data_IF_933000916634
#
_entry.id   IF_933000916634
#
_cell.length_a   1.000
_cell.length_b   1.000
_cell.length_c   1.000
_cell.angle_alpha   90.00
_cell.angle_beta   90.00
_cell.angle_gamma   90.00
#
_symmetry.space_group_name_H-M   'P 1'
#
loop_
_entity.id
_entity.type
_entity.pdbx_description
1 polymer ?
#
# COMPACT_ATOMS: atom_id res chain seq x y z
N UNK A 1 -22.87 -21.01 -19.35
CA UNK A 1 -22.74 -20.58 -21.15
C UNK A 1 -22.81 -19.15 -21.69
N UNK A 2 -23.96 -18.43 -21.75
CA UNK A 2 -24.24 -17.04 -21.77
C UNK A 2 -23.55 -16.17 -20.66
N UNK A 3 -23.25 -16.32 -19.65
CA UNK A 3 -22.63 -15.81 -18.77
C UNK A 3 -20.78 -15.88 -19.41
N UNK A 4 -20.32 -16.94 -19.71
CA UNK A 4 -19.02 -17.01 -20.37
C UNK A 4 -18.87 -16.03 -21.58
N UNK A 5 -19.96 -16.59 -22.46
CA UNK A 5 -19.99 -15.70 -24.05
C UNK A 5 -19.52 -14.40 -23.44
N UNK A 6 -20.89 -13.69 -23.02
CA UNK A 6 -21.06 -12.26 -22.22
C UNK A 6 -19.87 -11.76 -21.76
N UNK A 7 -18.57 -12.20 -20.84
CA UNK A 7 -17.45 -12.31 -20.59
C UNK A 7 -16.23 -12.69 -21.09
N UNK A 8 -16.76 -12.75 -22.68
CA UNK A 8 -15.46 -13.31 -23.44
C UNK A 8 -15.03 -11.59 -23.92
N UNK A 9 -13.48 -11.53 -23.87
CA UNK A 9 -13.09 -10.14 -24.06
C UNK A 9 -12.69 -9.93 -26.09
N UNK A 10 -12.87 -11.52 -26.99
CA UNK A 10 -13.35 -10.51 -28.51
C UNK A 10 -14.74 -10.96 -28.45
N UNK A 11 -16.15 -10.91 -27.77
CA UNK A 11 -17.31 -11.09 -28.07
C UNK A 11 -17.77 -10.37 -28.66
N UNK A 12 -18.48 -10.27 -30.18
CA UNK A 12 -18.97 -9.52 -30.65
C UNK A 12 -19.72 -8.29 -30.15
N UNK A 13 -19.84 -7.55 -30.58
CA UNK A 13 -20.46 -6.01 -30.01
C UNK A 13 -21.89 -6.24 -30.28
N UNK A 14 -22.70 -6.70 -31.49
CA UNK A 14 -24.12 -6.95 -31.48
C UNK A 14 -24.52 -8.01 -30.73
N UNK A 15 -23.63 -9.20 -30.50
CA UNK A 15 -23.82 -10.13 -29.37
C UNK A 15 -23.96 -9.36 -28.08
N UNK A 16 -23.01 -8.62 -27.58
CA UNK A 16 -23.15 -8.05 -26.76
C UNK A 16 -24.11 -7.15 -26.07
N UNK A 17 -24.73 -6.49 -27.45
CA UNK A 17 -25.52 -5.34 -27.64
C UNK A 17 -27.16 -6.33 -26.89
N UNK A 18 -26.93 -7.42 -27.92
CA UNK A 18 -28.07 -8.76 -27.54
C UNK A 18 -28.59 -8.76 -26.21
N UNK A 19 -27.31 -9.31 -25.54
CA UNK A 19 -27.22 -10.22 -24.43
C UNK A 19 -27.59 -8.58 -23.00
N UNK A 20 -27.14 -7.98 -23.33
CA UNK A 20 -27.09 -6.81 -22.39
C UNK A 20 -28.91 -6.69 -21.96
N UNK A 21 -29.59 -6.37 -23.44
CA UNK A 21 -30.53 -5.65 -23.79
C UNK A 21 -31.47 -7.40 -22.99
N UNK A 22 -31.46 -8.06 -23.43
CA UNK A 22 -32.79 -9.56 -23.24
C UNK A 22 -31.96 -10.25 -22.16
N UNK A 23 -30.98 -10.06 -21.71
CA UNK A 23 -30.31 -10.95 -20.53
C UNK A 23 -30.35 -12.66 -21.29
N UNK A 24 -30.53 -12.85 -22.59
CA UNK A 24 -29.98 -13.91 -23.12
C UNK A 24 -31.43 -14.91 -23.74
N UNK A 25 -32.84 -13.92 -22.93
CA UNK A 25 -34.01 -14.93 -23.05
C UNK A 25 -34.20 -14.70 -24.60
N UNK A 26 -35.08 -16.21 -24.51
CA UNK A 26 -35.78 -17.39 -23.87
C UNK A 26 -34.48 -18.39 -23.01
N UNK A 27 -34.52 -18.48 -22.09
CA UNK A 27 -34.47 -19.56 -21.30
C UNK A 27 -34.19 -20.71 -22.25
N UNK A 28 -32.39 -21.72 -22.17
CA UNK A 28 -32.57 -23.22 -23.03
C UNK A 28 -33.93 -23.93 -21.92
N UNK A 29 -34.37 -24.53 -22.63
CA UNK A 29 -35.38 -25.47 -21.96
C UNK A 29 -34.98 -26.83 -21.41
N UNK A 30 -34.62 -27.07 -19.85
CA UNK A 30 -34.43 -27.94 -19.49
C UNK A 30 -33.29 -28.15 -18.67
N UNK A 31 -33.03 -27.23 -17.53
CA UNK A 31 -32.39 -28.02 -15.79
C UNK A 31 -33.68 -27.92 -15.43
N UNK A 32 -32.45 -29.66 -14.79
CA UNK A 32 -33.57 -29.52 -13.59
C UNK A 32 -33.48 -28.74 -11.76
N UNK A 33 -32.68 -28.33 -12.11
CA UNK A 33 -32.83 -27.53 -10.80
C UNK A 33 -32.98 -25.61 -10.59
N UNK A 34 -33.76 -25.34 -11.30
CA UNK A 34 -34.32 -24.23 -11.44
C UNK A 34 -34.05 -23.16 -10.62
N UNK A 35 -32.85 -22.78 -11.40
CA UNK A 35 -32.44 -21.37 -10.77
C UNK A 35 -33.20 -20.24 -11.12
N UNK A 36 -33.55 -19.44 -10.23
CA UNK A 36 -34.56 -18.33 -10.26
C UNK A 36 -34.43 -17.20 -11.74
N UNK A 37 -35.17 -17.59 -12.39
CA UNK A 37 -34.69 -17.01 -13.95
C UNK A 37 -34.31 -15.67 -14.29
N UNK A 38 -35.27 -15.28 -13.00
CA UNK A 38 -34.51 -13.26 -12.61
C UNK A 38 -33.27 -13.40 -12.64
N UNK A 39 -32.86 -14.20 -11.63
CA UNK A 39 -31.45 -14.08 -11.24
C UNK A 39 -30.17 -14.50 -12.59
N UNK A 40 -30.75 -15.24 -12.95
CA UNK A 40 -30.09 -16.06 -14.29
C UNK A 40 -29.81 -14.65 -15.24
N UNK A 41 -30.89 -14.64 -15.60
CA UNK A 41 -30.54 -12.96 -16.67
C UNK A 41 -30.13 -12.16 -15.95
N UNK A 42 -30.35 -11.89 -15.13
CA UNK A 42 -29.39 -10.66 -14.23
C UNK A 42 -28.20 -10.83 -14.28
N UNK A 43 -27.69 -12.01 -14.30
CA UNK A 43 -25.69 -12.23 -14.12
C UNK A 43 -25.64 -11.88 -15.58
N UNK A 44 -26.27 -12.41 -16.90
CA UNK A 44 -26.23 -12.55 -18.32
C UNK A 44 -25.90 -10.58 -18.59
N UNK A 45 -26.46 -10.00 -17.97
CA UNK A 45 -26.46 -8.41 -17.89
C UNK A 45 -25.25 -7.86 -17.34
N UNK A 46 -25.32 -8.55 -15.85
CA UNK A 46 -24.09 -7.76 -15.30
C UNK A 46 -22.40 -8.16 -16.17
N UNK A 47 -22.61 -9.64 -16.56
CA UNK A 47 -21.59 -10.02 -17.59
C UNK A 47 -21.30 -9.10 -18.66
N UNK A 48 -22.38 -9.15 -19.86
CA UNK A 48 -22.63 -8.10 -20.70
C UNK A 48 -21.94 -6.73 -20.36
N UNK A 49 -22.74 -6.07 -19.10
CA UNK A 49 -22.89 -4.48 -18.76
C UNK A 49 -21.23 -4.42 -18.81
N UNK A 50 -20.13 -5.40 -18.16
CA UNK A 50 -18.67 -4.84 -17.98
C UNK A 50 -18.06 -5.20 -18.52
N UNK A 51 -18.41 -6.00 -19.82
CA UNK A 51 -17.86 -6.19 -20.92
C UNK A 51 -17.07 -4.43 -21.78
N UNK A 52 -16.15 -4.65 -22.27
CA UNK A 52 -15.69 -3.14 -23.07
C UNK A 52 -16.26 -3.11 -24.06
N UNK A 53 -16.06 -4.90 -24.68
CA UNK A 53 -16.85 -4.68 -26.25
C UNK A 53 -18.45 -4.23 -26.42
N UNK A 54 -19.21 -4.58 -25.28
CA UNK A 54 -20.41 -3.89 -25.17
C UNK A 54 -20.57 -2.21 -25.84
N UNK A 55 -21.29 -2.08 -26.64
CA UNK A 55 -21.15 -0.70 -27.35
C UNK A 55 -21.62 0.24 -25.63
N UNK A 56 -21.56 1.52 -25.74
CA UNK A 56 -21.54 2.32 -25.09
C UNK A 56 -23.50 2.79 -25.06
N UNK A 57 -23.61 2.91 -26.37
CA UNK A 57 -25.24 3.19 -26.43
C UNK A 57 -25.90 1.97 -26.06
N UNK A 58 -25.77 0.39 -26.12
CA UNK A 58 -26.28 -0.28 -25.79
C UNK A 58 -26.43 -0.33 -24.16
N UNK A 59 -25.80 -0.32 -23.59
CA UNK A 59 -25.55 0.23 -21.93
C UNK A 59 -26.28 0.96 -21.42
N UNK A 60 -26.54 2.50 -22.10
CA UNK A 60 -26.82 3.54 -21.79
C UNK A 60 -28.01 3.70 -20.95
N UNK A 61 -29.09 2.73 -21.52
CA UNK A 61 -30.75 2.50 -20.80
C UNK A 61 -30.28 2.47 -19.14
N UNK A 62 -29.21 1.71 -18.91
CA UNK A 62 -28.99 0.73 -17.43
C UNK A 62 -28.53 1.86 -16.44
N UNK A 63 -27.90 3.02 -17.33
CA UNK A 63 -27.26 4.07 -16.44
C UNK A 63 -28.27 4.66 -15.41
N UNK A 64 -29.84 5.16 -15.85
CA UNK A 64 -30.46 5.79 -15.04
C UNK A 64 -31.60 4.90 -14.05
N UNK A 65 -30.82 3.64 -14.37
CA UNK A 65 -32.59 2.23 -13.77
C UNK A 65 -32.06 1.81 -12.54
N UNK A 66 -32.91 1.95 -11.56
CA UNK A 66 -32.15 1.46 -10.02
C UNK A 66 -31.19 0.27 -9.65
N UNK A 67 -31.10 -0.52 -10.90
CA UNK A 67 -30.80 -1.81 -10.48
C UNK A 67 -29.20 -1.08 -9.85
N UNK A 68 -29.04 -1.38 -9.05
CA UNK A 68 -27.78 -1.22 -8.73
C UNK A 68 -26.26 -1.99 -8.69
N UNK A 69 -26.55 -3.13 -9.06
CA UNK A 69 -25.51 -3.97 -9.43
C UNK A 69 -25.03 -3.40 -10.94
N UNK A 70 -26.07 -2.91 -11.80
CA UNK A 70 -25.37 -2.87 -13.10
C UNK A 70 -25.04 -1.68 -13.33
N UNK A 71 -25.20 -0.75 -12.29
CA UNK A 71 -24.80 0.79 -11.91
C UNK A 71 -23.68 0.68 -11.80
N UNK A 72 -22.89 -0.03 -10.61
CA UNK A 72 -21.68 -0.70 -10.12
C UNK A 72 -20.87 -1.26 -11.16
N UNK A 73 -21.43 -2.04 -11.68
CA UNK A 73 -20.55 -2.48 -12.90
C UNK A 73 -20.49 -1.59 -13.97
N UNK A 74 -21.51 -1.04 -14.70
CA UNK A 74 -21.08 0.10 -15.25
C UNK A 74 -20.20 1.33 -14.40
N UNK A 75 -20.06 1.81 -13.50
CA UNK A 75 -18.98 2.63 -12.90
C UNK A 75 -17.78 1.93 -12.92
N UNK A 76 -17.15 1.33 -13.03
CA UNK A 76 -15.57 0.24 -13.18
C UNK A 76 -15.16 0.90 -15.03
N UNK A 77 -16.55 0.98 -16.06
CA UNK A 77 -16.00 0.85 -17.51
C UNK A 77 -15.34 2.23 -17.69
N UNK A 78 -14.23 2.16 -18.30
CA UNK A 78 -13.47 3.69 -18.70
C UNK A 78 -14.06 3.98 -20.18
N UNK A 79 -14.68 3.62 -21.09
CA UNK A 79 -15.05 4.30 -22.33
C UNK A 79 -16.39 4.53 -22.62
N UNK A 80 -16.94 4.99 -21.07
CA UNK A 80 -18.22 5.51 -21.12
C UNK A 80 -18.36 7.05 -21.18
N UNK A 81 -19.25 7.36 -22.13
CA UNK A 81 -19.66 8.81 -22.12
C UNK A 81 -19.37 9.87 -20.55
N UNK A 82 -18.79 11.04 -20.66
CA UNK A 82 -18.36 11.56 -19.27
C UNK A 82 -20.12 11.59 -18.55
N UNK A 83 -20.95 12.19 -19.37
CA UNK A 83 -22.40 12.14 -18.98
C UNK A 83 -22.89 10.58 -18.44
N UNK A 84 -22.31 9.88 -18.65
CA UNK A 84 -22.99 8.37 -17.91
C UNK A 84 -22.43 8.48 -16.54
N UNK A 85 -21.30 8.78 -16.04
CA UNK A 85 -20.96 8.90 -14.88
C UNK A 85 -21.55 9.84 -13.77
N UNK A 86 -22.43 11.22 -14.27
CA UNK A 86 -23.32 11.79 -13.56
C UNK A 86 -24.56 10.96 -13.29
N UNK A 87 -24.93 10.45 -14.47
CA UNK A 87 -26.10 10.14 -14.15
C UNK A 87 -26.25 8.36 -12.93
N UNK A 88 -25.03 8.03 -13.38
CA UNK A 88 -24.31 6.86 -11.81
C UNK A 88 -24.29 7.62 -10.71
N UNK A 89 -23.81 8.71 -10.22
CA UNK A 89 -23.63 9.38 -8.87
C UNK A 89 -25.10 9.99 -8.59
N UNK A 90 -25.97 10.40 -9.36
CA UNK A 90 -27.39 10.82 -9.48
C UNK A 90 -28.36 10.05 -8.96
N UNK A 91 -27.67 8.64 -8.84
CA UNK A 91 -28.56 7.25 -8.74
C UNK A 91 -28.40 7.39 -6.90
N UNK A 92 -27.62 8.17 -6.43
CA UNK A 92 -27.50 8.09 -4.74
C UNK A 92 -27.12 7.44 -3.99
N UNK A 93 -26.65 6.01 -4.70
CA UNK A 93 -26.48 4.99 -4.08
C UNK A 93 -24.65 4.98 -3.42
N UNK A 94 -24.34 4.75 -2.34
CA UNK A 94 -22.86 4.75 -2.04
C UNK A 94 -21.86 4.01 -2.67
N UNK A 95 -21.91 2.69 -2.71
CA UNK A 95 -20.89 2.22 -3.76
C UNK A 95 -20.88 2.14 -5.07
N UNK A 96 -22.06 2.77 -5.44
CA UNK A 96 -21.60 3.38 -7.31
C UNK A 96 -20.89 4.62 -7.14
N UNK A 97 -21.36 5.63 -6.17
CA UNK A 97 -20.33 6.60 -6.06
C UNK A 97 -19.12 6.52 -5.53
N UNK A 98 -18.68 5.50 -5.01
CA UNK A 98 -17.26 5.15 -4.66
C UNK A 98 -16.39 4.73 -5.69
N UNK A 99 -17.11 3.67 -6.78
CA UNK A 99 -17.18 3.32 -7.77
C UNK A 99 -16.51 4.14 -9.04
N UNK A 100 -17.39 5.54 -9.05
CA UNK A 100 -16.96 6.28 -10.21
C UNK A 100 -16.12 7.40 -9.42
N UNK A 101 -15.42 7.56 -8.15
CA UNK A 101 -14.55 8.15 -8.19
C UNK A 101 -13.73 7.79 -7.90
N UNK A 102 -13.13 6.49 -7.92
CA UNK A 102 -11.75 5.89 -7.93
C UNK A 102 -11.85 5.08 -9.85
N UNK A 103 -12.45 5.80 -10.53
CA UNK A 103 -12.15 5.30 -12.10
C UNK A 103 -11.58 6.70 -12.72
N UNK A 104 -10.56 6.12 -13.14
CA UNK A 104 -9.61 6.84 -14.34
C UNK A 104 -10.43 7.53 -15.49
N UNK A 105 -11.61 7.34 -15.56
CA UNK A 105 -12.37 7.52 -16.57
C UNK A 105 -13.42 8.94 -16.46
N UNK A 106 -13.48 9.33 -14.50
CA UNK A 106 -14.34 10.13 -14.14
C UNK A 106 -13.93 11.38 -14.44
N UNK A 107 -14.65 12.39 -15.07
CA UNK A 107 -14.87 13.61 -15.20
C UNK A 107 -13.84 14.36 -14.29
N UNK A 108 -12.95 15.49 -14.98
CA UNK A 108 -12.28 16.21 -13.50
C UNK A 108 -12.93 17.12 -12.41
N UNK A 109 -14.41 17.72 -13.79
CA UNK A 109 -15.23 18.74 -12.56
C UNK A 109 -16.64 18.08 -11.92
N UNK A 110 -16.42 16.36 -11.98
CA UNK A 110 -17.51 15.27 -11.17
C UNK A 110 -16.09 15.24 -10.26
N UNK A 111 -14.92 14.96 -9.99
CA UNK A 111 -14.16 14.91 -9.03
C UNK A 111 -14.25 15.76 -8.26
N UNK A 112 -14.02 17.10 -8.87
CA UNK A 112 -13.91 18.28 -8.21
C UNK A 112 -14.96 18.08 -7.60
N UNK A 113 -16.54 17.89 -7.57
CA UNK A 113 -18.03 18.40 -6.62
C UNK A 113 -18.03 17.29 -5.63
N UNK A 114 -17.09 15.93 -5.94
CA UNK A 114 -17.45 14.93 -5.26
C UNK A 114 -16.19 15.04 -4.08
N UNK A 115 -15.63 15.83 -4.19
CA UNK A 115 -14.20 16.38 -3.41
C UNK A 115 -14.80 17.76 -2.37
N UNK A 116 -15.85 18.38 -2.73
CA UNK A 116 -16.36 19.27 -2.24
C UNK A 116 -17.89 19.20 -1.25
N UNK A 117 -18.23 17.70 -2.02
CA UNK A 117 -19.61 17.26 -1.23
C UNK A 117 -19.21 17.29 -0.11
N UNK A 118 -18.48 17.54 0.79
CA UNK A 118 -18.29 17.08 1.84
C UNK A 118 -18.13 15.83 2.61
N UNK A 119 -18.64 14.81 1.85
CA UNK A 119 -18.12 13.58 2.16
C UNK A 119 -17.19 12.84 2.44
N UNK A 120 -16.47 12.31 3.62
CA UNK A 120 -15.03 12.24 4.04
C UNK A 120 -14.65 10.61 3.22
N UNK A 121 -15.49 9.69 2.96
CA UNK A 121 -15.43 8.69 1.85
C UNK A 121 -15.33 8.89 0.24
N UNK A 122 -15.81 10.30 0.28
CA UNK A 122 -15.64 10.61 -1.47
C UNK A 122 -14.49 11.24 -1.53
N UNK A 123 -14.09 12.00 -0.36
CA UNK A 123 -12.45 12.78 -0.41
C UNK A 123 -11.31 11.52 -0.96
N UNK A 124 -11.79 10.53 0.09
CA UNK A 124 -10.26 9.47 0.46
C UNK A 124 -10.56 8.83 -0.81
N UNK A 125 -11.68 8.20 -1.76
CA UNK A 125 -11.75 7.78 -3.13
C UNK A 125 -11.33 8.38 -4.01
N UNK A 126 -11.78 9.74 -4.02
CA UNK A 126 -11.00 11.17 -5.22
C UNK A 126 -9.59 11.05 -5.17
N UNK A 127 -8.98 11.16 -3.97
CA UNK A 127 -7.77 11.45 -3.96
C UNK A 127 -6.89 9.91 -3.82
N UNK A 128 -7.55 8.56 -4.25
CA UNK A 128 -7.00 7.40 -4.67
C UNK A 128 -6.62 7.74 -6.12
N UNK A 129 -7.58 8.50 -6.53
CA UNK A 129 -7.80 8.17 -8.09
C UNK A 129 -6.81 8.68 -8.74
N UNK A 130 -5.92 8.39 -9.67
CA UNK A 130 -4.30 8.89 -10.38
C UNK A 130 -4.85 9.51 -11.32
N UNK A 131 -5.92 9.78 -11.81
CA UNK A 131 -6.69 10.81 -12.56
C UNK A 131 -7.10 12.05 -11.70
N UNK A 132 -7.34 12.33 -10.65
CA UNK A 132 -7.78 13.40 -9.89
C UNK A 132 -6.86 14.48 -10.58
N UNK A 133 -8.03 15.77 -10.77
CA UNK A 133 -6.70 17.28 -11.02
C UNK A 133 -6.08 17.69 -9.75
N UNK A 134 -5.24 18.05 -10.59
CA UNK A 134 -3.97 18.67 -9.81
C UNK A 134 -4.11 19.91 -8.77
N UNK A 135 -4.96 20.66 -9.07
CA UNK A 135 -5.70 21.80 -8.22
C UNK A 135 -6.82 20.28 -6.91
N UNK A 136 -7.25 20.06 -7.22
CA UNK A 136 -7.98 19.18 -6.21
C UNK A 136 -6.72 18.81 -5.25
N UNK A 137 -5.65 18.14 -5.77
CA UNK A 137 -4.60 17.64 -4.85
C UNK A 137 -3.91 18.79 -4.25
N UNK A 138 -4.26 20.03 -4.58
CA UNK A 138 -3.57 20.87 -4.08
C UNK A 138 -4.28 21.46 -3.43
N UNK A 139 -5.36 21.60 -3.12
CA UNK A 139 -6.30 22.50 -2.55
C UNK A 139 -6.31 21.41 -1.29
N UNK A 140 -6.27 19.63 -1.10
CA UNK A 140 -6.59 19.00 -0.47
C UNK A 140 -4.51 19.28 0.51
N UNK A 141 -3.55 19.16 -0.05
CA UNK A 141 -2.12 19.51 0.53
C UNK A 141 -2.28 20.69 1.52
N UNK A 142 -2.62 21.80 0.52
CA UNK A 142 -3.00 23.20 1.72
C UNK A 142 -3.93 22.90 2.96
N UNK A 143 -4.83 22.36 2.72
CA UNK A 143 -5.92 21.60 4.19
C UNK A 143 -5.37 21.24 4.80
N UNK A 144 -4.10 20.89 5.02
CA UNK A 144 -3.56 20.07 6.62
C UNK A 144 -3.47 19.14 6.90
N UNK A 145 -3.75 17.78 5.75
CA UNK A 145 -3.06 16.72 6.02
C UNK A 145 -3.98 15.51 4.83
N UNK A 146 -3.18 14.64 4.05
CA UNK A 146 -3.43 13.54 3.28
C UNK A 146 -2.70 12.98 2.32
N UNK A 147 -2.35 11.39 2.17
CA UNK A 147 -1.83 10.87 1.16
C UNK A 147 -2.70 11.12 -0.16
N UNK A 148 -2.36 11.72 -1.25
CA UNK A 148 -2.40 11.99 -2.39
C UNK A 148 -1.96 11.23 -3.34
N UNK A 149 -3.03 10.71 -4.11
CA UNK A 149 -2.09 9.57 -5.56
C UNK A 149 -1.52 10.30 -6.82
N UNK A 150 -0.38 10.19 -6.73
CA UNK A 150 0.42 11.55 -7.92
C UNK A 150 1.81 10.59 -8.72
N UNK A 151 1.65 9.48 -7.92
CA UNK A 151 3.05 8.11 -8.38
C UNK A 151 2.96 8.53 -9.70
N UNK A 152 1.22 8.06 -10.32
CA UNK A 152 1.56 8.00 -12.07
C UNK A 152 0.38 8.82 -12.66
N UNK A 153 0.29 9.86 -12.06
CA UNK A 153 -0.51 11.16 -12.70
C UNK A 153 -0.35 11.20 -13.96
N UNK A 154 -0.93 11.53 -15.17
CA UNK A 154 -0.73 12.03 -16.45
C UNK A 154 -0.10 12.90 -17.10
N UNK A 155 -0.93 14.27 -16.33
CA UNK A 155 0.35 15.44 -16.47
C UNK A 155 1.23 16.22 -15.66
N UNK A 156 2.39 15.35 -16.60
CA UNK A 156 4.01 15.66 -15.99
C UNK A 156 4.48 17.25 -16.21
N UNK A 157 3.59 17.95 -17.41
CA UNK A 157 3.70 19.29 -16.88
C UNK A 157 2.87 20.00 -16.32
N UNK A 158 2.50 19.69 -15.24
CA UNK A 158 1.20 20.00 -14.27
C UNK A 158 2.18 19.75 -13.27
N UNK A 159 2.70 18.71 -12.86
CA UNK A 159 3.61 18.41 -12.24
C UNK A 159 5.23 18.84 -11.97
N UNK A 160 5.52 19.30 -12.87
CA UNK A 160 7.01 20.09 -13.02
C UNK A 160 6.40 21.66 -12.57
N UNK A 161 5.60 22.12 -13.16
CA UNK A 161 4.68 23.39 -12.21
C UNK A 161 4.95 23.16 -10.84
N UNK A 162 4.31 22.07 -10.43
CA UNK A 162 3.74 21.99 -9.05
C UNK A 162 5.44 22.09 -8.17
N UNK A 163 6.27 21.14 -8.96
CA UNK A 163 7.57 20.85 -8.09
C UNK A 163 8.53 21.91 -8.06
N UNK A 164 8.05 23.13 -8.94
CA UNK A 164 9.30 24.60 -8.85
C UNK A 164 8.05 25.36 -8.33
N UNK A 165 7.00 25.21 -7.44
CA UNK A 165 6.02 26.03 -6.42
C UNK A 165 6.48 26.29 -5.08
N UNK A 166 6.49 27.95 -4.91
CA UNK A 166 7.22 28.57 -3.75
C UNK A 166 6.84 28.21 -2.28
N UNK A 167 5.39 27.39 -2.22
CA UNK A 167 4.45 27.05 -1.47
C UNK A 167 4.87 24.88 -1.36
N UNK A 168 5.49 24.88 -0.25
CA UNK A 168 6.17 23.44 -0.22
C UNK A 168 4.75 22.73 -0.26
N UNK A 169 3.64 23.26 0.45
CA UNK A 169 2.70 22.05 0.45
C UNK A 169 1.70 21.69 -1.14
N UNK A 170 2.51 22.58 -2.15
CA UNK A 170 2.28 22.47 -3.43
C UNK A 170 3.27 21.56 -3.91
N UNK A 171 4.39 21.89 -3.30
CA UNK A 171 5.78 20.87 -4.43
C UNK A 171 5.69 19.53 -3.50
N UNK A 172 5.23 19.09 -2.42
CA UNK A 172 4.60 17.95 -2.31
C UNK A 172 3.39 16.98 -2.75
N UNK A 173 2.87 17.62 -3.46
CA UNK A 173 1.86 16.80 -4.27
C UNK A 173 2.80 16.47 -5.09
N UNK A 174 4.25 17.01 -5.98
CA UNK A 174 4.78 16.52 -7.07
C UNK A 174 5.87 15.70 -6.00
N UNK A 175 6.19 15.41 -5.02
CA UNK A 175 7.21 15.07 -4.32
C UNK A 175 6.91 13.22 -4.35
N UNK A 176 5.19 13.29 -4.37
CA UNK A 176 5.10 11.76 -4.44
C UNK A 176 4.91 10.85 -5.53
N UNK A 177 4.98 11.95 -7.12
CA UNK A 177 5.33 11.52 -8.13
C UNK A 177 6.65 10.32 -8.55
N UNK A 178 6.41 9.01 -9.06
CA UNK A 178 7.65 8.67 -9.58
C UNK A 178 7.55 8.89 -11.05
N UNK A 179 7.18 9.36 -11.76
CA UNK A 179 7.06 9.62 -12.95
C UNK A 179 7.93 11.37 -13.39
N UNK A 180 8.14 11.88 -12.44
CA UNK A 180 9.47 13.23 -12.66
C UNK A 180 10.34 12.61 -13.25
N UNK A 181 10.80 13.86 -14.06
CA UNK A 181 12.40 13.65 -14.52
C UNK A 181 13.06 13.50 -13.28
N UNK A 182 14.86 13.09 -13.35
CA UNK A 182 15.85 12.88 -12.54
C UNK A 182 15.98 14.09 -11.63
N UNK A 183 15.88 15.39 -12.35
CA UNK A 183 16.37 16.34 -12.16
C UNK A 183 15.50 17.00 -11.18
N UNK A 184 14.38 17.09 -11.47
CA UNK A 184 13.51 17.42 -10.45
C UNK A 184 13.10 16.61 -9.15
N UNK A 185 13.10 15.40 -9.16
CA UNK A 185 13.56 14.55 -8.33
C UNK A 185 14.76 14.96 -7.71
N UNK A 186 15.34 15.05 -7.56
CA UNK A 186 16.87 15.38 -6.98
C UNK A 186 16.67 16.51 -6.30
N UNK A 187 16.36 17.59 -7.06
CA UNK A 187 15.34 19.13 -6.58
C UNK A 187 14.98 18.57 -5.29
N UNK A 188 13.98 18.07 -5.31
CA UNK A 188 13.00 17.31 -4.42
C UNK A 188 13.19 17.04 -3.01
N UNK A 189 14.59 16.17 -2.86
CA UNK A 189 14.89 15.39 -2.70
C UNK A 189 16.33 16.01 -1.37
N UNK A 190 16.19 17.38 -2.35
CA UNK A 190 17.34 18.45 -1.83
C UNK A 190 16.49 19.61 -1.47
N UNK A 191 15.56 19.31 -0.91
CA UNK A 191 14.41 20.60 -0.65
C UNK A 191 14.58 20.91 0.52
N UNK A 192 14.35 22.24 0.80
CA UNK A 192 14.47 23.43 2.10
C UNK A 192 13.11 22.62 3.05
N UNK A 193 11.95 21.80 2.68
CA UNK A 193 11.04 21.52 3.75
C UNK A 193 11.05 20.08 3.37
N UNK A 194 11.22 19.63 5.47
CA UNK A 194 11.14 18.37 5.49
C UNK A 194 10.24 17.50 4.68
N UNK A 195 9.00 17.67 5.08
CA UNK A 195 7.69 17.10 4.60
C UNK A 195 7.63 16.74 3.08
N UNK A 196 8.59 17.56 2.08
CA UNK A 196 8.73 17.48 0.60
C UNK A 196 10.29 16.70 0.34
N UNK A 197 10.68 16.46 1.61
CA UNK A 197 11.92 15.52 1.54
C UNK A 197 11.65 13.98 1.59
N UNK A 198 10.98 13.90 2.94
CA UNK A 198 9.99 12.66 3.77
C UNK A 198 9.44 11.85 2.25
N UNK A 199 8.83 12.97 1.52
CA UNK A 199 8.21 12.40 0.09
C UNK A 199 8.79 11.83 -0.91
N UNK A 200 9.76 12.75 -1.44
CA UNK A 200 10.42 12.71 -2.81
C UNK A 200 11.80 11.01 -2.38
N UNK A 201 12.12 10.94 -0.72
CA UNK A 201 12.81 10.30 -0.43
C UNK A 201 11.78 8.57 -0.30
N UNK A 202 10.68 8.75 -0.04
CA UNK A 202 10.02 7.69 0.14
C UNK A 202 9.47 6.90 -1.45
N UNK A 203 10.39 7.39 -2.45
CA UNK A 203 10.62 6.89 -3.65
C UNK A 203 11.97 6.06 -4.10
N UNK A 204 11.73 4.99 -4.52
CA UNK A 204 12.76 3.41 -4.65
C UNK A 204 13.69 3.91 -5.36
N UNK A 205 13.70 5.39 -6.32
CA UNK A 205 14.59 5.59 -7.31
C UNK A 205 15.59 6.61 -7.31
N UNK A 206 15.75 7.13 -5.32
CA UNK A 206 16.70 8.06 -4.82
C UNK A 206 18.01 7.21 -4.60
N UNK A 207 19.41 7.90 -5.86
CA UNK A 207 20.48 7.68 -5.06
C UNK A 207 21.05 7.24 -3.83
N UNK A 208 21.84 7.16 -3.12
CA UNK A 208 22.74 6.49 -2.10
C UNK A 208 23.51 7.82 -1.38
N UNK A 209 23.96 8.89 -2.33
CA UNK A 209 24.20 9.97 -2.08
C UNK A 209 23.29 11.25 -1.55
N UNK A 210 22.38 11.07 -2.43
CA UNK A 210 21.21 11.81 -1.74
C UNK A 210 20.66 11.54 -0.31
N UNK A 211 20.14 10.24 -0.28
CA UNK A 211 19.78 9.89 0.85
C UNK A 211 20.52 9.79 2.27
N UNK A 212 22.36 10.29 2.06
CA UNK A 212 23.18 10.08 2.86
C UNK A 212 23.09 11.67 3.27
N UNK A 213 23.30 12.68 2.15
CA UNK A 213 23.32 13.97 2.27
C UNK A 213 21.85 15.10 2.58
N UNK A 214 20.62 13.75 2.95
CA UNK A 214 19.24 14.16 3.44
C UNK A 214 19.82 13.37 5.54
N UNK A 215 20.45 12.75 5.60
CA UNK A 215 20.45 12.56 6.63
C UNK A 215 20.89 13.25 7.37
N UNK A 216 22.32 13.81 6.98
CA UNK A 216 23.75 15.13 7.39
C UNK A 216 22.38 16.47 7.74
N UNK A 217 21.43 16.29 6.88
CA UNK A 217 21.14 17.59 7.25
C UNK A 217 20.04 17.39 8.14
N UNK A 218 19.27 16.06 8.16
CA UNK A 218 17.97 16.37 8.63
C UNK A 218 17.86 15.44 9.99
N UNK A 219 19.13 14.35 9.61
CA UNK A 219 18.89 13.86 10.75
C UNK A 219 17.93 12.92 11.66
N UNK A 220 17.71 12.25 13.26
CA UNK A 220 16.66 11.85 13.56
C UNK A 220 15.12 12.24 12.72
N UNK A 221 14.84 13.45 12.44
CA UNK A 221 13.54 13.91 11.75
C UNK A 221 13.18 13.13 10.60
N UNK A 222 14.15 12.39 10.16
CA UNK A 222 14.32 11.90 8.90
C UNK A 222 14.86 10.49 8.40
N UNK A 223 15.10 9.94 9.74
CA UNK A 223 15.87 8.64 10.33
C UNK A 223 14.85 7.11 9.38
N UNK A 224 13.67 7.02 10.12
CA UNK A 224 12.52 6.10 9.95
C UNK A 224 12.47 6.30 8.28
N UNK A 225 12.21 7.22 7.68
CA UNK A 225 11.91 7.09 6.08
C UNK A 225 13.65 6.87 5.28
N UNK A 226 14.72 6.91 5.73
CA UNK A 226 15.91 6.99 5.35
C UNK A 226 16.19 4.89 5.65
N UNK A 227 16.01 4.73 7.17
CA UNK A 227 16.53 2.87 7.54
C UNK A 227 15.03 2.48 6.57
N UNK A 228 13.49 2.71 6.01
CA UNK A 228 13.13 1.77 5.19
C UNK A 228 13.73 1.97 3.95
N UNK A 229 14.54 2.83 3.49
CA UNK A 229 14.68 3.23 1.84
C UNK A 229 15.60 1.86 1.32
N UNK A 230 15.35 1.03 -0.03
CA UNK A 230 16.17 0.17 -0.34
C UNK A 230 17.26 0.48 -0.58
N UNK A 231 18.08 1.43 -0.88
CA UNK A 231 18.79 2.19 -1.28
C UNK A 231 19.80 2.82 0.07
N UNK A 232 19.58 2.75 1.29
CA UNK A 232 20.34 3.19 2.28
C UNK A 232 21.47 2.77 2.58
N UNK A 233 22.53 4.08 2.76
CA UNK A 233 24.04 3.27 3.03
C UNK A 233 24.14 1.87 4.10
N UNK A 234 24.85 1.18 3.86
CA UNK A 234 25.70 0.56 4.76
C UNK A 234 25.71 1.10 6.47
N UNK A 235 26.18 2.22 6.42
CA UNK A 235 27.36 3.20 6.91
C UNK A 235 26.03 3.95 8.00
N UNK A 236 25.10 4.35 7.06
CA UNK A 236 23.90 5.41 7.54
C UNK A 236 22.85 4.24 8.31
N UNK A 237 22.85 3.21 8.13
CA UNK A 237 21.91 1.83 8.62
C UNK A 237 22.80 1.69 10.28
N UNK A 238 23.93 1.60 10.31
CA UNK A 238 24.44 2.04 11.61
C UNK A 238 24.19 2.83 12.23
N UNK A 239 24.70 4.44 11.72
CA UNK A 239 24.46 5.76 12.37
C UNK A 239 22.86 5.69 12.93
N UNK A 240 22.04 5.55 12.35
CA UNK A 240 20.69 5.07 12.53
C UNK A 240 20.56 4.35 13.63
N UNK A 241 20.98 3.27 13.83
CA UNK A 241 21.04 2.37 14.80
C UNK A 241 21.54 2.45 16.44
N UNK A 242 22.86 3.28 16.26
CA UNK A 242 23.61 3.74 16.95
C UNK A 242 23.48 5.34 17.71
N UNK A 243 22.22 5.89 16.94
CA UNK A 243 22.26 7.50 17.00
C UNK A 243 21.35 7.38 18.22
N UNK A 244 21.55 8.04 19.66
CA UNK A 244 20.76 7.96 20.95
C UNK A 244 19.08 8.69 20.61
N UNK A 245 18.83 9.68 19.85
CA UNK A 245 17.83 10.10 19.07
C UNK A 245 16.88 9.50 17.95
N UNK A 246 17.87 8.13 17.74
CA UNK A 246 16.76 7.50 16.50
C UNK A 246 15.54 7.18 17.50
N UNK A 247 14.22 7.68 16.32
CA UNK A 247 13.09 6.92 16.40
C UNK A 247 13.12 5.62 16.60
N UNK A 248 12.05 4.62 17.66
CA UNK A 248 11.98 3.39 17.53
C UNK A 248 11.51 2.43 16.65
N UNK A 249 11.10 3.56 15.55
CA UNK A 249 10.93 2.95 14.27
C UNK A 249 11.46 2.91 13.11
N UNK A 250 12.79 3.77 13.57
CA UNK A 250 13.50 3.87 12.29
C UNK A 250 14.70 2.91 12.61
N UNK A 251 15.16 2.30 13.94
CA UNK A 251 15.70 1.35 14.41
C UNK A 251 15.33 -0.06 14.32
N UNK A 252 13.72 -0.17 13.87
CA UNK A 252 13.12 -1.24 13.53
C UNK A 252 13.22 -2.01 12.34
N UNK A 253 12.55 -0.71 11.14
CA UNK A 253 13.60 -0.49 9.93
C UNK A 253 14.76 -0.82 9.34
N UNK A 254 15.84 -0.38 10.57
CA UNK A 254 16.97 -1.59 9.97
C UNK A 254 17.14 -2.76 10.86
N UNK A 255 16.76 -2.92 11.61
CA UNK A 255 16.12 -4.06 12.15
C UNK A 255 15.69 -5.48 10.98
N UNK A 256 14.90 -5.32 10.48
CA UNK A 256 14.11 -5.35 8.58
C UNK A 256 14.93 -5.74 7.66
N UNK A 257 16.06 -4.72 7.57
CA UNK A 257 16.59 -4.38 6.31
C UNK A 257 17.46 -5.31 6.19
N UNK A 258 17.69 -6.18 5.05
CA UNK A 258 18.18 -7.22 4.71
C UNK A 258 19.96 -6.54 4.25
N UNK A 259 20.09 -5.56 3.50
CA UNK A 259 21.30 -4.88 3.89
C UNK A 259 21.93 -4.85 4.40
N UNK A 260 21.39 -4.55 5.88
CA UNK A 260 21.79 -3.54 7.34
C UNK A 260 23.29 -4.64 7.46
N UNK A 261 24.43 -3.96 7.89
CA UNK A 261 25.67 -4.26 7.97
C UNK A 261 25.71 -5.11 9.85
N UNK A 262 26.28 -6.28 9.59
CA UNK A 262 26.27 -7.44 11.27
C UNK A 262 25.92 -5.69 12.46
N UNK A 263 27.40 -4.98 12.54
CA UNK A 263 27.09 -3.87 13.61
C UNK A 263 26.18 -3.17 13.61
N UNK A 264 24.91 -3.01 12.62
CA UNK A 264 23.64 -1.85 12.76
C UNK A 264 23.14 -3.14 13.50
N UNK A 265 22.75 -4.63 12.60
CA UNK A 265 21.77 -5.41 13.40
C UNK A 265 22.14 -5.82 14.84
N UNK A 266 23.57 -6.21 15.18
CA UNK A 266 23.76 -5.89 16.48
C UNK A 266 23.28 -4.84 17.65
N UNK A 267 23.11 -3.44 17.07
CA UNK A 267 22.92 -1.96 17.86
C UNK A 267 21.71 -1.95 18.19
N UNK A 268 20.63 -2.35 17.23
CA UNK A 268 19.29 -2.37 17.05
C UNK A 268 18.43 -3.44 18.40
N UNK A 269 20.16 -3.75 18.78
CA UNK A 269 19.24 -4.91 20.21
C UNK A 269 19.01 -4.33 21.73
N UNK A 270 19.89 -2.80 21.09
CA UNK A 270 19.60 -1.94 22.25
C UNK A 270 17.15 -1.35 22.58
N UNK A 271 17.25 -2.19 21.49
CA UNK A 271 14.75 -1.87 21.49
C UNK A 271 14.74 -3.00 21.48
N UNK A 272 13.98 -3.55 22.60
CA UNK A 272 13.43 -4.81 22.72
C UNK A 272 12.84 -4.71 21.76
N UNK A 273 11.72 -4.10 20.96
CA UNK A 273 10.74 -4.38 20.25
C UNK A 273 12.00 -4.59 18.64
N UNK A 274 13.02 -4.24 18.69
CA UNK A 274 13.81 -5.46 17.37
C UNK A 274 13.92 -7.00 17.27
N UNK A 275 13.71 -7.45 18.73
CA UNK A 275 14.06 -8.87 18.83
C UNK A 275 13.28 -9.44 17.32
N UNK A 276 11.69 -9.25 17.48
CA UNK A 276 11.19 -10.39 16.49
C UNK A 276 11.61 -9.91 15.33
N UNK A 277 12.02 -9.01 14.71
CA UNK A 277 12.73 -7.91 13.50
C UNK A 277 13.89 -8.87 13.06
N UNK A 278 14.81 -8.98 14.17
CA UNK A 278 16.15 -9.80 13.90
C UNK A 278 16.13 -10.71 14.11
N UNK A 279 15.09 -11.43 14.87
CA UNK A 279 15.37 -13.07 14.47
C UNK A 279 14.80 -13.42 13.00
N UNK A 280 13.74 -12.95 12.51
CA UNK A 280 12.76 -13.05 10.85
C UNK A 280 13.89 -12.75 10.31
N UNK A 281 15.04 -11.97 10.27
CA UNK A 281 15.96 -11.25 9.07
C UNK A 281 17.03 -12.30 8.91
N UNK A 282 16.74 -12.52 7.41
CA UNK A 282 17.87 -13.93 7.08
C UNK A 282 19.52 -13.16 7.16
N UNK A 283 19.77 -11.62 6.92
CA UNK A 283 21.12 -11.31 7.17
C UNK A 283 21.62 -11.41 8.94
N UNK A 284 20.52 -11.57 9.64
CA UNK A 284 21.30 -11.52 10.97
C UNK A 284 22.44 -12.38 11.33
N UNK A 285 22.82 -11.80 11.90
CA UNK A 285 24.44 -13.01 12.46
C UNK A 285 23.82 -14.32 12.83
N UNK A 286 24.93 -15.05 13.06
CA UNK A 286 24.38 -16.39 13.76
C UNK A 286 24.40 -16.15 15.13
N UNK A 287 25.54 -15.24 15.85
CA UNK A 287 25.91 -14.91 17.13
C UNK A 287 24.16 -14.50 17.23
N UNK A 288 23.84 -13.26 16.95
CA UNK A 288 22.61 -12.87 17.15
C UNK A 288 21.64 -13.64 17.42
N UNK A 289 21.01 -14.36 16.99
CA UNK A 289 20.44 -15.57 16.31
C UNK A 289 20.17 -16.87 17.62
N UNK A 290 21.83 -17.01 17.75
CA UNK A 290 21.76 -17.72 19.19
C UNK A 290 21.16 -17.05 20.22
N UNK A 291 21.87 -15.63 20.40
CA UNK A 291 21.45 -15.61 21.85
C UNK A 291 19.82 -14.87 22.36
N UNK A 292 19.34 -15.24 20.45
CA UNK A 292 17.98 -15.27 20.97
C UNK A 292 17.17 -16.27 21.28
N UNK A 293 17.76 -17.52 21.20
CA UNK A 293 16.80 -18.89 21.75
C UNK A 293 16.58 -19.00 22.55
N UNK A 294 16.67 -18.28 23.72
CA UNK A 294 16.22 -18.37 25.55
C UNK A 294 15.23 -17.11 25.40
N UNK A 295 15.07 -16.32 24.59
CA UNK A 295 14.02 -15.29 24.65
C UNK A 295 12.65 -15.42 24.46
N UNK A 296 12.62 -14.50 25.97
CA UNK A 296 11.44 -15.43 26.99
C UNK A 296 9.49 -14.99 25.56
N UNK A 297 9.55 -14.34 24.84
CA UNK A 297 8.98 -13.53 24.04
C UNK A 297 8.60 -15.32 23.11
N UNK A 298 7.27 -15.42 23.02
CA UNK A 298 7.03 -16.59 21.72
C UNK A 298 7.05 -16.25 19.98
N UNK A 299 7.24 -15.10 20.30
CA UNK A 299 7.02 -14.77 18.78
C UNK A 299 8.25 -14.95 18.44
N UNK A 300 9.16 -14.40 19.11
CA UNK A 300 10.60 -14.03 18.54
C UNK A 300 11.09 -15.74 18.50
N UNK A 301 11.33 -16.32 19.31
CA UNK A 301 11.07 -18.24 18.87
C UNK A 301 10.64 -18.39 17.89
N UNK A 302 9.30 -18.21 17.35
CA UNK A 302 8.51 -18.62 16.25
C UNK A 302 9.22 -17.75 15.34
N UNK A 303 9.42 -16.68 14.84
CA UNK A 303 10.82 -16.30 13.74
C UNK A 303 11.88 -16.85 13.76
N UNK A 304 13.00 -16.58 14.75
CA UNK A 304 14.05 -17.52 14.80
C UNK A 304 14.12 -18.99 13.79
N UNK A 305 12.72 -19.85 14.06
CA UNK A 305 12.44 -21.30 13.71
C UNK A 305 12.69 -20.82 12.29
N UNK A 306 11.91 -20.25 11.31
CA UNK A 306 11.86 -19.50 10.33
C UNK A 306 12.77 -19.38 9.50
N UNK A 307 14.40 -18.45 10.32
CA UNK A 307 15.25 -17.97 9.67
C UNK A 307 15.59 -18.88 9.32
N UNK A 308 16.28 -18.47 7.82
CA UNK A 308 17.34 -19.97 7.33
C UNK A 308 19.03 -19.43 7.50
N UNK A 309 19.48 -18.44 8.32
CA UNK A 309 20.76 -18.51 8.81
C UNK A 309 20.83 -18.73 10.35
N UNK A 310 19.82 -19.51 11.14
CA UNK A 310 19.87 -20.33 12.25
C UNK A 310 21.16 -21.24 12.23
N UNK A 311 22.19 -21.07 13.24
CA UNK A 311 22.95 -22.32 12.91
C UNK A 311 22.14 -23.67 13.33
N UNK A 312 22.76 -25.11 12.78
CA UNK A 312 22.05 -25.68 13.32
C UNK A 312 21.97 -26.89 14.98
N UNK A 313 23.54 -25.78 15.44
CA UNK A 313 23.51 -26.50 16.84
C UNK A 313 22.16 -25.26 17.75
N UNK A 314 21.78 -24.11 17.23
CA UNK A 314 20.73 -23.08 17.94
C UNK A 314 19.26 -23.66 17.12
N UNK A 315 19.11 -24.49 16.81
CA UNK A 315 17.81 -25.26 16.16
C UNK A 315 17.67 -26.05 17.57
N UNK A 316 18.99 -27.16 18.10
CA UNK A 316 18.59 -28.31 19.30
C UNK A 316 18.75 -27.45 20.58
N UNK A 317 19.28 -26.04 20.62
CA UNK A 317 18.97 -24.93 21.83
C UNK A 317 17.47 -24.68 21.84
N UNK A 318 17.07 -24.00 20.51
CA UNK A 318 15.52 -23.51 20.76
C UNK A 318 14.48 -25.15 20.60
N UNK A 319 14.85 -26.43 20.40
CA UNK A 319 14.10 -27.32 20.29
C UNK A 319 13.76 -27.69 21.89
N UNK A 320 14.51 -27.72 22.42
CA UNK A 320 15.17 -28.16 23.99
C UNK A 320 14.42 -26.96 24.89
N UNK A 321 14.52 -25.82 24.83
CA UNK A 321 13.33 -24.68 25.24
C UNK A 321 12.24 -24.52 25.34
N UNK A 322 11.20 -25.03 23.80
CA UNK A 322 10.47 -25.33 24.20
C UNK A 322 9.75 -26.64 24.11
N UNK A 323 10.48 -27.34 24.80
CA UNK A 323 10.41 -28.51 25.45
C UNK A 323 10.15 -29.00 26.52
N UNK A 324 10.99 -28.13 27.29
CA UNK A 324 11.34 -27.63 28.97
C UNK A 324 11.32 -26.48 29.04
N UNK A 325 9.89 -25.37 29.14
CA UNK A 325 10.63 -23.95 29.52
C UNK A 325 10.75 -23.60 30.94
N UNK A 326 10.87 -24.36 32.08
CA UNK A 326 10.93 -23.77 33.32
C UNK A 326 12.77 -24.72 34.13
N UNK A 327 13.51 -24.61 33.43
CA UNK A 327 14.93 -24.94 33.95
C UNK A 327 16.02 -24.19 33.78
N UNK A 328 15.64 -22.83 33.37
CA UNK A 328 17.59 -21.69 33.56
C UNK A 328 17.13 -21.02 34.47
N UNK A 329 16.45 -20.46 35.51
CA UNK A 329 16.63 -19.99 36.23
C UNK A 329 17.21 -19.32 37.94
N UNK A 330 18.07 -21.08 37.81
CA UNK A 330 18.64 -20.65 39.42
C UNK A 330 20.16 -21.25 39.09
N UNK A 331 20.53 -21.46 38.45
CA UNK A 331 22.20 -22.07 38.32
C UNK A 331 23.19 -20.85 38.09
N UNK A 332 22.75 -19.46 38.34
CA UNK A 332 23.44 -18.47 38.61
C UNK A 332 23.62 -17.81 39.75
N UNK A 333 23.10 -18.38 40.99
CA UNK A 333 23.88 -18.15 42.53
C UNK A 333 24.44 -19.11 43.02
N UNK A 334 25.77 -19.73 42.75
CA UNK A 334 26.54 -20.14 43.69
C UNK A 334 26.28 -19.44 44.90
N UNK A 335 26.09 -19.94 46.10
CA UNK A 335 26.12 -19.32 47.48
C UNK A 335 26.93 -20.49 48.74
N UNK A 336 28.32 -20.26 48.34
CA UNK A 336 28.97 -21.07 49.18
C UNK A 336 28.31 -21.55 50.73
N UNK A 337 28.57 -22.86 51.50
CA UNK A 337 28.25 -22.97 52.12
C UNK A 337 28.88 -22.37 53.72
N UNK A 338 28.20 -21.90 54.61
CA UNK A 338 28.74 -21.63 55.61
C UNK A 338 27.72 -22.87 56.58
N UNK A 339 28.07 -24.25 56.83
CA UNK A 339 27.76 -24.61 58.06
C UNK A 339 28.34 -24.20 59.52
N UNK A 340 27.72 -24.05 60.24
CA UNK A 340 27.74 -23.92 61.51
C UNK A 340 26.79 -24.85 62.99
N UNK A 341 27.12 -25.92 63.24
CA UNK A 341 26.10 -26.37 64.16
C UNK A 341 26.26 -26.42 65.75
N UNK A 342 25.33 -26.12 66.56
CA UNK A 342 25.69 -25.79 67.86
C UNK A 342 25.35 -24.07 68.30
#
# INVERSE_FOLDING_TARGET
MRIALAARHDAPADLLADLITTGGSPEPRGCPHRPDPAAALRQVRLAAAGNHGTPAAAVAPFTAAPDISLARVLATRRDLPPGTYERLVALGDHRVTAAVALNPAAPDDLLCRLYDAGDAAWRTNVLANWRTPLDVLVRHSRAGAGWVATDRHPDVDGLRALAADPDPKVRLVAAASHILPGDLRAALTDDPDLDVVRRAIGNSGVPADQVRRAAERWGPALFQTLAAHPSAPPELLLAIATHPDSPAGAVEDVAWQETAPPAALEACLRLPSAAPLLAGNPSTPPAILAGLTTHPDPQVRTELARNPALPAGAVHDLFVALTHPRTVLTDSLGSAAIDVSE
#
